data_IF_204388064225
#
_entry.id   IF_204388064225
#
_cell.length_a   1.000
_cell.length_b   1.000
_cell.length_c   1.000
_cell.angle_alpha   90.00
_cell.angle_beta   90.00
_cell.angle_gamma   90.00
#
_symmetry.space_group_name_H-M   'P 1'
#
loop_
_entity.id
_entity.type
_entity.pdbx_description
1 polymer ?
#
# COMPACT_ATOMS: atom_id res chain seq x y z
N UNK A 1 1.62 31.77 8.89
CA UNK A 1 2.40 30.97 9.83
C UNK A 1 1.77 30.11 10.07
N UNK A 2 1.73 28.76 9.65
CA UNK A 2 0.82 27.10 10.24
C UNK A 2 0.58 27.24 11.54
N UNK A 3 -0.79 27.12 11.65
CA UNK A 3 -1.06 25.61 13.16
C UNK A 3 -0.46 24.38 13.25
N UNK A 4 -0.20 24.37 14.57
CA UNK A 4 0.68 23.11 14.30
C UNK A 4 -0.66 21.76 13.72
N UNK A 5 -1.68 21.71 13.93
CA UNK A 5 -2.51 20.87 13.41
C UNK A 5 -2.44 21.14 11.91
N UNK A 6 -2.51 22.55 10.95
CA UNK A 6 -2.50 22.53 9.62
C UNK A 6 -0.93 21.60 9.32
N UNK A 7 0.28 22.07 9.96
CA UNK A 7 1.62 21.51 9.84
C UNK A 7 1.58 20.13 9.42
N UNK A 8 0.91 19.26 10.23
CA UNK A 8 0.67 17.96 10.41
C UNK A 8 0.17 17.49 9.75
N UNK A 9 -1.14 17.71 9.13
CA UNK A 9 -1.89 17.30 8.23
C UNK A 9 -1.22 17.49 6.62
N UNK A 10 -0.47 18.32 6.43
CA UNK A 10 0.33 18.62 4.72
C UNK A 10 1.45 17.91 4.95
N UNK A 11 2.32 17.46 6.09
CA UNK A 11 3.14 16.64 6.00
C UNK A 11 2.83 15.34 5.62
N UNK A 12 1.58 15.27 6.37
CA UNK A 12 0.86 13.54 6.27
C UNK A 12 0.38 13.01 4.71
N UNK A 13 -0.26 14.19 4.13
CA UNK A 13 -0.76 14.53 2.72
C UNK A 13 0.32 14.20 2.39
N UNK A 14 1.63 15.15 2.05
CA UNK A 14 2.72 14.88 1.23
C UNK A 14 3.25 13.69 1.68
N UNK A 15 3.38 12.85 2.43
CA UNK A 15 4.11 11.67 2.85
C UNK A 15 3.06 10.32 1.98
N UNK A 16 1.60 10.60 2.52
CA UNK A 16 0.97 9.50 1.70
C UNK A 16 1.06 9.80 0.01
N UNK A 17 0.95 10.96 -0.54
CA UNK A 17 1.25 10.87 -1.58
C UNK A 17 2.71 10.52 -2.48
N UNK A 18 3.93 10.95 -1.87
CA UNK A 18 5.16 10.26 -2.14
C UNK A 18 5.40 9.05 -2.02
N UNK A 19 4.84 8.09 -1.31
CA UNK A 19 4.49 6.52 -1.12
C UNK A 19 3.66 6.06 -1.85
N UNK A 20 2.56 6.89 -2.16
CA UNK A 20 1.50 5.97 -3.32
C UNK A 20 2.22 6.49 -4.89
N UNK A 21 3.03 7.78 -4.86
CA UNK A 21 4.13 7.58 -6.18
C UNK A 21 4.83 7.09 -6.32
N UNK A 22 5.38 6.84 -5.11
CA UNK A 22 6.62 5.48 -5.32
C UNK A 22 6.27 3.88 -5.94
N UNK A 23 4.86 3.67 -4.97
CA UNK A 23 4.33 2.44 -5.46
C UNK A 23 3.71 2.44 -6.91
N UNK A 24 3.20 3.45 -7.48
CA UNK A 24 2.89 3.23 -8.93
C UNK A 24 3.83 3.24 -10.14
N UNK A 25 5.22 3.87 -9.26
CA UNK A 25 6.29 3.84 -10.34
C UNK A 25 6.70 2.23 -10.13
N UNK A 26 6.98 1.86 -8.82
CA UNK A 26 7.80 0.41 -8.47
C UNK A 26 6.68 -0.44 -9.32
N UNK A 27 5.63 -0.38 -9.48
CA UNK A 27 4.65 -1.27 -9.77
C UNK A 27 4.24 -1.03 -11.37
N UNK A 28 4.49 0.32 -12.40
CA UNK A 28 5.53 0.53 -13.43
C UNK A 28 6.73 -0.44 -14.06
N UNK A 29 7.14 -0.84 -13.15
CA UNK A 29 8.56 -2.13 -13.44
C UNK A 29 8.67 -2.94 -14.22
N UNK A 30 9.77 -3.36 -14.65
CA UNK A 30 9.56 -5.01 -14.93
C UNK A 30 9.13 -6.05 -13.78
N UNK A 31 9.92 -5.71 -12.72
CA UNK A 31 9.66 -6.45 -11.87
C UNK A 31 8.17 -6.62 -10.78
N UNK A 32 7.62 -5.23 -11.12
CA UNK A 32 6.36 -4.67 -10.76
C UNK A 32 5.33 -5.50 -11.44
N UNK A 33 5.46 -5.40 -12.85
CA UNK A 33 4.75 -6.13 -14.40
C UNK A 33 4.90 -7.66 -13.75
N UNK A 34 5.94 -8.06 -13.51
CA UNK A 34 6.26 -10.00 -12.93
C UNK A 34 5.81 -10.10 -11.60
N UNK A 35 5.71 -9.22 -10.48
CA UNK A 35 4.58 -9.36 -9.76
C UNK A 35 2.87 -9.51 -10.00
N UNK A 36 2.51 -8.80 -11.05
CA UNK A 36 1.27 -8.58 -11.34
C UNK A 36 0.66 -10.12 -12.27
N UNK A 37 1.97 -9.94 -13.07
CA UNK A 37 1.58 -11.53 -14.00
C UNK A 37 1.39 -13.06 -12.77
N UNK A 38 2.23 -12.80 -11.87
CA UNK A 38 2.48 -14.03 -10.78
C UNK A 38 1.37 -13.95 -9.96
N UNK A 39 0.45 -12.77 -9.80
CA UNK A 39 -0.87 -12.71 -9.20
C UNK A 39 -1.81 -13.12 -9.96
N UNK A 40 -2.10 -12.53 -11.26
CA UNK A 40 -2.80 -13.02 -12.12
C UNK A 40 -3.34 -14.10 -12.68
N UNK A 41 -1.87 -14.84 -13.20
CA UNK A 41 -1.82 -16.12 -13.15
C UNK A 41 -0.34 -16.83 -13.09
N UNK A 42 -0.21 -17.59 -12.17
CA UNK A 42 0.93 -18.63 -11.80
C UNK A 42 1.53 -19.41 -12.69
N UNK A 43 0.59 -20.70 -13.25
CA UNK A 43 1.37 -21.07 -14.02
C UNK A 43 1.71 -20.16 -16.07
N UNK A 44 1.04 -19.32 -15.73
CA UNK A 44 1.75 -18.95 -16.75
C UNK A 44 3.07 -17.88 -16.64
N UNK A 45 3.33 -17.31 -15.62
CA UNK A 45 4.26 -17.07 -15.01
C UNK A 45 5.81 -17.49 -14.85
N UNK A 46 5.54 -18.97 -14.45
CA UNK A 46 6.12 -19.81 -14.48
C UNK A 46 6.50 -20.28 -16.13
N UNK A 47 5.80 -20.78 -16.44
CA UNK A 47 6.47 -20.88 -18.05
C UNK A 47 6.84 -20.20 -19.49
N UNK A 48 6.36 -18.63 -18.40
CA UNK A 48 7.37 -17.70 -18.62
C UNK A 48 8.71 -17.48 -18.30
N UNK A 49 9.31 -18.08 -17.43
CA UNK A 49 10.43 -18.22 -17.01
C UNK A 49 10.64 -17.40 -15.73
N UNK A 50 9.18 -16.75 -15.21
CA UNK A 50 9.66 -16.24 -13.87
C UNK A 50 9.36 -16.85 -12.46
N UNK A 51 10.42 -16.34 -11.85
CA UNK A 51 10.77 -17.19 -10.51
C UNK A 51 9.39 -16.81 -9.61
N UNK A 52 8.15 -17.26 -9.77
CA UNK A 52 7.09 -17.00 -9.00
C UNK A 52 7.00 -16.88 -7.24
N UNK A 53 7.90 -17.56 -6.82
CA UNK A 53 8.35 -17.69 -5.17
C UNK A 53 9.00 -16.86 -4.98
N UNK A 54 9.97 -16.62 -5.98
CA UNK A 54 10.56 -15.21 -5.79
C UNK A 54 9.78 -13.39 -5.15
N UNK A 55 8.77 -13.92 -6.54
CA UNK A 55 7.77 -12.39 -6.79
C UNK A 55 7.19 -12.56 -5.97
N UNK A 56 6.49 -13.24 -5.08
CA UNK A 56 5.67 -13.56 -3.99
C UNK A 56 6.22 -13.03 -2.56
N UNK A 57 7.73 -13.52 -2.76
CA UNK A 57 8.56 -13.34 -1.28
C UNK A 57 8.59 -11.56 -1.56
N UNK A 58 9.24 -10.88 -2.87
CA UNK A 58 9.05 -9.34 -3.01
C UNK A 58 7.54 -8.96 -2.19
N UNK A 59 6.75 -9.35 -3.00
CA UNK A 59 5.23 -8.71 -2.63
C UNK A 59 5.02 -9.03 -1.00
N UNK A 60 5.40 -9.71 -0.64
CA UNK A 60 5.39 -10.04 1.29
C UNK A 60 6.20 -9.05 1.66
N UNK A 61 7.59 -8.77 1.57
CA UNK A 61 8.53 -7.78 2.01
C UNK A 61 7.57 -6.24 1.81
N UNK A 62 7.47 -6.21 0.73
CA UNK A 62 6.68 -4.96 0.33
C UNK A 62 5.67 -4.57 1.27
N UNK A 63 4.74 -5.41 1.55
CA UNK A 63 3.53 -5.35 2.24
C UNK A 63 3.35 -5.19 3.77
N UNK A 64 4.87 -6.09 4.10
CA UNK A 64 4.89 -6.28 5.22
C UNK A 64 5.99 -5.08 6.04
N UNK A 65 6.70 -4.38 5.07
CA UNK A 65 7.50 -3.39 4.84
C UNK A 65 6.75 -1.96 5.36
N UNK A 66 5.22 -1.92 4.47
CA UNK A 66 4.39 -0.69 5.01
C UNK A 66 3.94 -1.15 6.26
N UNK A 67 3.50 -2.01 6.42
CA UNK A 67 2.74 -1.99 7.66
C UNK A 67 3.42 -2.05 8.72
N UNK A 68 4.87 -2.24 8.93
CA UNK A 68 5.85 -1.88 9.82
C UNK A 68 5.96 -0.41 10.12
N UNK A 69 6.16 0.13 8.80
CA UNK A 69 6.39 1.27 8.97
C UNK A 69 5.16 2.32 9.55
N UNK A 70 4.02 1.78 9.16
CA UNK A 70 2.55 2.98 10.00
C UNK A 70 2.36 2.42 11.31
N UNK A 71 3.13 1.61 11.86
CA UNK A 71 3.06 0.79 13.40
C UNK A 71 4.34 2.05 13.92
N UNK A 72 5.25 1.81 13.29
CA UNK A 72 6.04 2.73 14.02
C UNK A 72 5.45 4.33 14.30
N UNK A 73 4.90 4.75 13.10
CA UNK A 73 4.68 5.88 12.84
C UNK A 73 3.78 6.12 14.18
N UNK A 74 2.63 4.95 14.14
CA UNK A 74 1.58 5.15 15.27
C UNK A 74 2.02 5.28 16.61
N UNK A 75 2.94 3.93 17.48
CA UNK A 75 3.37 4.35 18.54
C UNK A 75 4.41 5.06 18.35
N UNK A 76 5.05 5.89 17.24
CA UNK A 76 5.86 7.58 17.65
C UNK A 76 4.61 8.42 18.22
N UNK A 77 3.42 8.39 17.43
CA UNK A 77 2.52 9.15 17.79
C UNK A 77 1.81 9.06 19.32
N UNK A 78 1.08 7.78 19.69
CA UNK A 78 0.89 7.78 20.62
C UNK A 78 1.57 7.79 22.14
N UNK A 79 2.64 7.27 21.86
CA UNK A 79 3.75 7.19 23.08
C UNK A 79 3.91 5.40 23.73
N UNK A 80 2.90 4.30 23.31
CA UNK A 80 2.98 3.67 23.42
C UNK A 80 1.97 2.06 22.60
N UNK A 81 2.80 1.22 22.83
CA UNK A 81 2.01 0.22 21.97
C UNK A 81 1.14 -0.42 22.44
N UNK A 82 0.14 -1.20 21.88
CA UNK A 82 -1.24 -1.65 22.70
C UNK A 82 -1.59 -2.41 21.14
N UNK A 83 -1.74 -3.53 21.53
CA UNK A 83 -2.09 -5.08 20.71
C UNK A 83 -3.43 -4.45 19.62
N UNK A 84 -4.16 -3.98 21.16
CA UNK A 84 -5.62 -3.72 19.92
C UNK A 84 -5.68 -2.32 19.51
N UNK A 85 -4.69 -1.15 19.52
CA UNK A 85 -4.86 -0.30 18.80
C UNK A 85 -5.04 -0.47 17.18
N UNK A 86 -4.66 -1.31 16.66
CA UNK A 86 -4.69 -1.82 14.68
C UNK A 86 -5.84 -2.39 14.66
N UNK A 87 -6.68 -3.18 15.33
CA UNK A 87 -7.45 -4.42 15.20
C UNK A 87 -8.83 -3.15 14.05
N UNK A 88 -9.20 -2.30 15.09
CA UNK A 88 -10.20 -1.06 14.30
C UNK A 88 -9.89 -0.21 13.03
N UNK A 89 -8.23 0.01 12.98
CA UNK A 89 -7.66 0.49 11.92
C UNK A 89 -7.78 -0.47 10.58
N UNK A 90 -7.53 -1.79 11.22
CA UNK A 90 -7.72 -2.47 9.40
C UNK A 90 -9.02 -2.91 9.31
N UNK A 91 -9.89 -2.79 10.08
CA UNK A 91 -11.32 -3.07 9.58
C UNK A 91 -11.92 -1.84 8.93
N UNK A 92 -11.51 -0.65 9.17
CA UNK A 92 -12.13 0.31 8.50
C UNK A 92 -11.25 0.99 7.78
N UNK A 93 -10.13 0.24 7.13
CA UNK A 93 -8.89 0.54 6.35
C UNK A 93 -9.63 -0.62 5.03
N UNK A 94 -10.18 -1.64 5.20
CA UNK A 94 -10.58 -2.58 4.55
C UNK A 94 -12.27 -2.08 3.81
N UNK A 95 -12.80 -1.69 5.08
CA UNK A 95 -14.00 -0.87 4.34
C UNK A 95 -14.08 0.09 3.29
N UNK A 96 -12.88 0.97 3.13
CA UNK A 96 -12.93 1.96 3.11
C UNK A 96 -12.39 1.89 1.46
N UNK A 97 -11.63 0.30 1.18
CA UNK A 97 -10.87 0.37 -0.08
C UNK A 97 -12.30 -0.55 -0.42
N UNK A 98 -12.75 -1.19 -0.01
CA UNK A 98 -14.16 -1.74 -1.06
C UNK A 98 -15.04 -0.92 -1.39
N UNK A 99 -15.54 0.36 -0.62
CA UNK A 99 -16.19 1.07 -0.82
C UNK A 99 -15.76 2.69 -2.09
N UNK A 100 -14.73 2.53 -2.06
CA UNK A 100 -14.02 3.32 -3.39
C UNK A 100 -13.85 2.23 -4.42
N UNK A 101 -13.93 1.00 -4.77
CA UNK A 101 -14.00 -0.02 -5.62
C UNK A 101 -15.23 -0.10 -5.88
N UNK A 102 -16.13 -0.17 -5.39
CA UNK A 102 -18.12 0.04 -5.55
C UNK A 102 -18.05 1.52 -6.49
N UNK A 103 -17.76 2.80 -6.16
CA UNK A 103 -18.00 3.51 -6.29
C UNK A 103 -17.47 3.93 -7.78
N UNK A 104 -15.83 3.86 -7.73
CA UNK A 104 -15.57 4.12 -9.27
C UNK A 104 -14.79 2.90 -9.69
N UNK A 105 -15.62 2.88 -10.64
CA UNK A 105 -15.49 1.66 -12.03
C UNK A 105 -14.33 1.45 -12.81
N UNK A 106 -13.70 0.62 -13.95
CA UNK A 106 -12.47 1.28 -14.21
C UNK A 106 -11.65 2.08 -14.14
N UNK A 107 -10.75 2.10 -12.91
CA UNK A 107 -9.73 3.30 -13.03
C UNK A 107 -8.18 2.14 -13.30
N UNK A 108 -7.72 3.04 -13.95
CA UNK A 108 -6.26 2.41 -14.10
C UNK A 108 -5.41 2.34 -12.93
N UNK A 109 -4.57 1.56 -12.52
CA UNK A 109 -3.62 1.07 -11.73
C UNK A 109 -3.69 1.99 -10.60
N UNK A 110 -3.00 3.23 -11.09
CA UNK A 110 -2.02 4.34 -10.41
C UNK A 110 -3.49 4.97 -9.93
N UNK A 111 -4.53 5.30 -10.51
CA UNK A 111 -5.64 6.02 -9.87
C UNK A 111 -6.90 5.08 -8.85
N UNK A 112 -6.20 3.71 -8.79
CA UNK A 112 -6.51 2.55 -8.44
C UNK A 112 -6.21 2.99 -6.93
N UNK A 113 -4.44 3.15 -6.88
CA UNK A 113 -4.05 3.36 -5.50
C UNK A 113 -4.30 4.74 -4.88
N UNK A 114 -5.03 6.02 -5.79
CA UNK A 114 -5.31 7.34 -4.92
C UNK A 114 -5.94 7.08 -4.74
N UNK A 115 -7.09 6.66 -5.17
CA UNK A 115 -9.11 6.40 -5.03
C UNK A 115 -8.98 5.67 -3.60
N UNK A 116 -8.03 5.23 -3.12
CA UNK A 116 -7.68 4.12 -1.91
C UNK A 116 -6.81 5.20 -0.95
#
# INVERSE_FOLDING_TARGET
GLTKTNAVLVIGLFFVLAVVGLLTLLLNTQIGLAIRSTGDNIPMSEANGINVDNMKIYGYMLSNGLIALCGALLTQNNGYADLNSGTGTIVIGLASVIIAEVILRNLRLGWRLLSV
#
